data_IF_607923313227
#
_entry.id   IF_607923313227
#
_cell.length_a   1.000
_cell.length_b   1.000
_cell.length_c   1.000
_cell.angle_alpha   90.00
_cell.angle_beta   90.00
_cell.angle_gamma   90.00
#
_symmetry.space_group_name_H-M   'P 1'
#
loop_
_entity.id
_entity.type
_entity.pdbx_description
1 polymer ?
#
# COMPACT_ATOMS: atom_id res chain seq x y z
N UNK A 1 -25.67 -9.00 18.65
CA UNK A 1 -23.92 -9.62 18.14
C UNK A 1 -23.22 -8.87 18.43
N UNK A 2 -22.01 -9.39 18.84
CA UNK A 2 -20.60 -8.60 19.24
C UNK A 2 -20.05 -8.36 17.64
N UNK A 3 -19.68 -7.07 17.84
CA UNK A 3 -19.30 -6.54 16.37
C UNK A 3 -18.01 -6.77 15.81
N UNK A 4 -17.31 -6.96 15.25
CA UNK A 4 -16.01 -8.02 14.88
C UNK A 4 -14.97 -6.73 14.48
N UNK A 5 -13.96 -7.76 14.84
CA UNK A 5 -12.72 -6.42 15.10
C UNK A 5 -12.71 -6.24 13.81
N UNK A 6 -12.11 -4.90 13.42
CA UNK A 6 -11.77 -3.92 12.65
C UNK A 6 -10.15 -3.78 12.33
N UNK A 7 -9.84 -4.61 10.96
CA UNK A 7 -8.32 -4.56 10.60
C UNK A 7 -8.32 -3.52 9.12
N UNK A 8 -7.20 -2.44 9.55
CA UNK A 8 -6.94 -1.34 8.37
C UNK A 8 -5.47 -1.59 8.16
N UNK A 9 -5.80 -2.35 6.73
CA UNK A 9 -4.12 -2.23 5.95
C UNK A 9 -4.12 -1.86 5.13
N UNK A 10 -2.89 -0.94 5.48
CA UNK A 10 -2.40 0.08 5.08
C UNK A 10 -1.52 -0.23 3.48
N UNK A 11 -1.48 0.06 2.87
CA UNK A 11 -1.18 -0.30 1.15
C UNK A 11 -0.49 1.06 0.45
N UNK A 12 0.47 0.34 -0.35
CA UNK A 12 1.25 1.83 -1.54
C UNK A 12 2.66 1.14 -1.61
N UNK A 13 3.10 1.79 -2.50
CA UNK A 13 4.84 1.60 -2.90
C UNK A 13 5.65 2.18 -2.03
N UNK A 14 6.92 1.12 -1.85
CA UNK A 14 7.31 1.84 -0.57
C UNK A 14 7.75 2.83 -1.34
N UNK A 15 8.39 3.87 -0.10
CA UNK A 15 8.44 5.59 -0.36
C UNK A 15 7.37 6.42 -0.83
N UNK A 16 6.34 5.88 -0.70
CA UNK A 16 5.06 6.62 -1.14
C UNK A 16 4.54 7.22 -0.05
N UNK A 17 5.12 7.23 1.17
CA UNK A 17 4.31 7.45 2.61
C UNK A 17 4.23 7.11 3.24
N UNK A 18 3.98 5.86 3.13
CA UNK A 18 2.72 4.92 3.79
C UNK A 18 3.66 4.52 5.08
N UNK A 19 4.51 5.15 5.63
CA UNK A 19 4.90 4.76 7.25
C UNK A 19 4.39 6.19 7.98
N UNK A 20 4.29 7.33 6.96
CA UNK A 20 3.48 8.34 7.02
C UNK A 20 2.02 8.39 7.79
N UNK A 21 1.53 7.93 7.08
CA UNK A 21 -0.02 7.76 7.15
C UNK A 21 -0.07 6.36 7.94
N UNK A 22 0.72 5.58 8.28
CA UNK A 22 0.70 4.37 9.38
C UNK A 22 0.96 4.98 10.87
N UNK A 23 1.58 6.16 10.37
CA UNK A 23 1.60 6.88 12.39
C UNK A 23 0.60 7.99 12.57
N UNK A 24 -0.05 8.81 11.54
CA UNK A 24 -1.33 9.59 11.40
C UNK A 24 -2.15 8.36 11.94
N UNK A 25 -2.40 7.23 10.93
CA UNK A 25 -3.29 6.38 11.83
C UNK A 25 -3.57 5.70 13.07
N UNK A 26 -1.92 5.19 13.45
CA UNK A 26 -1.86 5.47 15.05
C UNK A 26 -2.24 6.13 16.00
N UNK A 27 -2.06 7.44 15.72
CA UNK A 27 -2.12 8.51 16.56
C UNK A 27 -3.97 8.71 16.63
N UNK A 28 -4.40 8.01 15.56
CA UNK A 28 -6.09 8.02 15.55
C UNK A 28 -6.64 6.70 16.04
N UNK A 29 -5.64 5.94 17.05
CA UNK A 29 -5.74 4.81 17.50
C UNK A 29 -6.30 3.39 17.00
N UNK A 30 -5.58 3.77 15.97
CA UNK A 30 -5.45 2.20 15.25
C UNK A 30 -3.89 1.78 16.16
N UNK A 31 -4.59 0.25 16.73
CA UNK A 31 -3.66 -0.50 17.19
C UNK A 31 -2.58 -1.35 15.97
N UNK A 32 -1.29 -0.66 16.34
CA UNK A 32 0.04 -0.97 14.94
C UNK A 32 0.82 -2.20 16.09
N UNK A 33 0.27 -2.42 16.90
CA UNK A 33 1.30 -3.64 17.84
C UNK A 33 2.08 -3.10 18.97
N UNK A 34 2.33 -3.85 19.45
CA UNK A 34 4.01 -3.53 20.56
C UNK A 34 5.07 -2.86 19.79
N UNK A 35 5.64 -1.56 20.12
CA UNK A 35 6.12 -0.71 19.85
C UNK A 35 8.28 -1.34 19.70
N UNK A 36 7.62 -2.45 20.67
CA UNK A 36 9.65 -3.01 20.42
C UNK A 36 9.22 -4.02 19.20
N UNK A 37 7.77 -4.73 18.56
CA UNK A 37 7.49 -5.18 17.68
C UNK A 37 7.61 -4.67 16.27
N UNK A 38 8.00 -3.27 16.27
CA UNK A 38 7.85 -2.29 15.16
C UNK A 38 9.24 -1.77 14.66
N UNK A 39 9.67 -2.01 13.25
CA UNK A 39 10.56 -1.53 12.73
C UNK A 39 10.83 -0.09 12.71
N UNK A 40 11.90 0.49 13.95
CA UNK A 40 12.74 1.42 14.08
C UNK A 40 13.00 2.36 13.18
N UNK A 41 13.48 3.24 13.73
CA UNK A 41 14.02 4.23 12.81
C UNK A 41 15.44 3.67 11.76
N UNK A 42 15.91 4.53 10.70
CA UNK A 42 16.88 4.03 10.42
C UNK A 42 17.46 4.84 9.03
N UNK A 43 18.46 4.75 8.25
CA UNK A 43 18.87 5.61 7.67
C UNK A 43 18.25 6.47 6.63
N UNK A 44 17.29 5.10 5.93
CA UNK A 44 16.23 5.21 4.87
C UNK A 44 14.82 5.79 5.24
N UNK A 45 14.95 5.86 6.72
CA UNK A 45 13.29 6.13 7.37
C UNK A 45 13.53 6.58 8.58
N UNK A 46 14.64 8.11 8.79
CA UNK A 46 14.63 8.77 10.30
C UNK A 46 13.41 8.51 11.51
N UNK A 47 12.14 8.52 10.92
CA UNK A 47 11.27 8.48 11.38
C UNK A 47 10.13 7.30 11.80
N UNK A 48 11.09 6.13 11.71
CA UNK A 48 10.69 5.09 11.65
C UNK A 48 9.79 4.06 10.61
N UNK A 49 9.79 2.93 9.75
CA UNK A 49 9.67 2.34 9.08
C UNK A 49 7.83 1.75 9.89
N UNK A 50 7.38 1.20 11.17
CA UNK A 50 6.21 1.12 11.72
C UNK A 50 5.78 -0.50 10.60
N UNK A 51 6.62 -1.10 10.30
CA UNK A 51 6.01 -2.15 9.89
C UNK A 51 6.33 -3.44 10.56
N UNK A 52 5.59 -4.05 10.98
CA UNK A 52 5.40 -5.26 12.10
C UNK A 52 6.49 -6.30 11.61
N UNK A 53 7.14 -6.48 12.77
CA UNK A 53 8.70 -7.15 12.45
C UNK A 53 8.54 -8.73 12.06
N UNK A 54 7.64 -9.30 12.08
CA UNK A 54 7.18 -10.43 12.45
C UNK A 54 6.31 -10.86 11.12
N UNK A 55 5.58 -9.84 10.65
CA UNK A 55 4.43 -10.03 9.68
C UNK A 55 5.80 -9.65 7.74
N UNK A 56 6.45 -8.68 8.44
CA UNK A 56 7.23 -8.33 7.58
C UNK A 56 8.43 -9.37 7.36
N UNK A 57 8.95 -10.27 8.12
CA UNK A 57 9.88 -11.57 7.86
C UNK A 57 8.69 -12.96 7.29
N UNK A 58 7.24 -12.91 7.28
CA UNK A 58 6.66 -13.76 7.12
C UNK A 58 6.36 -13.65 5.78
N UNK A 59 6.17 -12.39 5.50
CA UNK A 59 6.39 -11.70 3.73
C UNK A 59 6.97 -12.06 3.11
N UNK A 60 8.45 -11.61 3.00
CA UNK A 60 9.54 -11.85 2.97
C UNK A 60 10.04 -13.61 2.65
N UNK A 61 9.94 -14.21 3.37
CA UNK A 61 9.36 -15.64 3.26
C UNK A 61 8.75 -16.18 2.34
N UNK A 62 7.71 -15.30 2.34
CA UNK A 62 6.65 -16.04 1.11
C UNK A 62 7.13 -15.21 -0.42
N UNK A 63 8.17 -14.58 -0.57
CA UNK A 63 8.77 -13.86 -1.82
C UNK A 63 9.29 -14.69 -1.85
N UNK A 64 10.06 -15.27 -0.80
CA UNK A 64 11.53 -16.35 -1.00
C UNK A 64 10.97 -17.36 -2.13
N UNK A 65 9.94 -18.43 -1.05
CA UNK A 65 9.64 -19.05 -1.66
C UNK A 65 9.16 -19.10 -3.08
N UNK A 66 8.68 -17.80 -3.28
CA UNK A 66 7.70 -17.58 -4.92
C UNK A 66 9.48 -17.09 -5.67
N UNK A 67 10.42 -17.54 -5.54
CA UNK A 67 12.19 -17.00 -6.00
C UNK A 67 11.79 -15.30 -6.30
N UNK A 68 11.23 -14.39 -5.77
CA UNK A 68 11.14 -13.40 -6.30
C UNK A 68 11.35 -12.35 -5.28
N UNK A 69 11.31 -11.10 -5.01
CA UNK A 69 12.12 -10.17 -4.38
C UNK A 69 10.71 -9.17 -4.20
N UNK A 70 11.10 -7.92 -3.29
CA UNK A 70 10.18 -6.83 -3.51
C UNK A 70 9.94 -6.11 -5.05
N UNK A 71 11.14 -5.53 -4.88
CA UNK A 71 11.82 -5.00 -6.44
C UNK A 71 11.53 -5.40 -7.92
N UNK A 72 10.35 -6.58 -7.98
CA UNK A 72 9.85 -7.22 -8.86
C UNK A 72 9.36 -6.03 -9.96
N UNK A 73 8.98 -6.49 -11.41
CA UNK A 73 8.66 -5.81 -11.85
C UNK A 73 7.44 -6.15 -12.78
N UNK A 74 6.91 -7.65 -12.41
CA UNK A 74 5.95 -8.59 -13.17
C UNK A 74 5.31 -8.92 -11.88
N UNK A 75 3.71 -9.49 -12.68
CA UNK A 75 3.00 -10.05 -11.41
C UNK A 75 3.23 -11.32 -11.26
N UNK A 76 2.72 -11.77 -9.97
CA UNK A 76 2.84 -13.19 -9.16
C UNK A 76 2.53 -13.95 -10.13
N UNK A 77 3.23 -15.38 -10.29
CA UNK A 77 2.25 -16.57 -11.64
C UNK A 77 1.11 -16.65 -11.04
N UNK A 78 0.14 -16.99 -11.84
CA UNK A 78 -1.22 -17.37 -11.46
C UNK A 78 -1.16 -18.96 -10.23
N UNK A 79 -1.93 -18.96 -9.70
CA UNK A 79 -2.07 -20.01 -8.53
C UNK A 79 -1.12 -20.17 -7.64
N UNK A 80 -0.36 -19.29 -7.49
CA UNK A 80 1.18 -18.96 -6.17
C UNK A 80 0.92 -19.46 -5.03
N UNK A 81 -0.48 -18.84 -4.31
CA UNK A 81 -1.19 -19.60 -3.49
C UNK A 81 -1.45 -21.23 -3.48
N UNK A 82 -1.54 -21.87 -4.12
CA UNK A 82 -1.65 -23.50 -4.00
C UNK A 82 -0.05 -23.82 -3.87
N UNK A 83 0.90 -22.96 -3.72
CA UNK A 83 2.28 -23.61 -3.52
C UNK A 83 1.85 -23.88 -1.58
N UNK A 84 2.10 -25.01 -1.49
CA UNK A 84 2.48 -25.58 0.24
C UNK A 84 2.89 -24.77 1.20
N UNK A 85 4.38 -24.24 0.46
CA UNK A 85 5.63 -23.67 1.61
C UNK A 85 4.11 -22.32 1.75
N UNK A 86 4.52 -21.23 0.61
CA UNK A 86 3.02 -20.59 1.01
C UNK A 86 2.01 -20.79 2.07
N UNK A 87 0.76 -21.42 1.21
CA UNK A 87 0.27 -21.84 2.32
C UNK A 87 0.86 -22.26 4.27
N UNK A 88 1.78 -22.75 4.38
CA UNK A 88 2.43 -22.78 5.98
C UNK A 88 2.63 -21.57 6.17
N UNK A 89 2.92 -20.61 5.31
CA UNK A 89 3.48 -19.35 5.89
C UNK A 89 2.36 -18.45 5.93
N UNK A 90 1.38 -18.38 5.54
CA UNK A 90 -0.37 -18.51 5.96
C UNK A 90 -0.66 -18.56 7.13
N UNK A 91 -0.15 -19.89 7.52
CA UNK A 91 -0.79 -20.69 8.97
C UNK A 91 -0.17 -19.99 10.22
N UNK A 92 1.02 -19.33 9.88
CA UNK A 92 1.78 -18.84 10.41
C UNK A 92 1.69 -17.17 10.78
N UNK A 93 1.09 -16.61 9.78
CA UNK A 93 0.81 -15.05 9.71
C UNK A 93 -0.66 -15.15 10.63
N UNK A 94 -1.39 -16.06 10.56
CA UNK A 94 -2.34 -16.40 11.48
C UNK A 94 -2.46 -16.27 12.86
N UNK A 95 -1.23 -16.80 13.35
CA UNK A 95 -0.83 -17.21 14.53
C UNK A 95 0.29 -15.63 14.91
N UNK A 96 0.33 -15.19 14.19
CA UNK A 96 1.42 -13.76 14.73
C UNK A 96 0.20 -12.71 14.69
N UNK A 97 -1.03 -12.90 13.69
CA UNK A 97 -1.95 -11.98 13.94
C UNK A 97 -2.61 -12.50 15.05
N UNK A 98 -3.16 -13.16 15.64
CA UNK A 98 -3.95 -13.52 16.87
C UNK A 98 -3.25 -13.17 17.99
N UNK A 99 -2.33 -13.66 17.96
CA UNK A 99 -1.42 -13.76 19.36
C UNK A 99 -0.86 -12.14 19.71
N UNK A 100 -0.64 -10.71 18.88
CA UNK A 100 -0.23 -9.21 18.74
C UNK A 100 -1.75 -8.98 18.65
N UNK A 101 -3.06 -9.24 18.06
CA UNK A 101 -3.95 -8.25 17.91
C UNK A 101 -5.43 -8.93 17.99
N UNK A 102 -5.29 -9.99 18.54
CA UNK A 102 -5.95 -10.79 18.82
C UNK A 102 -7.53 -10.19 19.86
N UNK A 103 -7.05 -9.43 20.94
CA UNK A 103 -7.72 -8.56 21.95
C UNK A 103 -8.30 -7.24 20.93
N UNK A 104 -7.34 -6.66 20.15
CA UNK A 104 -7.64 -5.25 19.61
C UNK A 104 -8.90 -5.08 18.35
N UNK A 105 -9.71 -4.02 19.18
CA UNK A 105 -11.55 -3.77 18.20
C UNK A 105 -10.74 -3.11 17.55
N UNK A 106 -10.12 -2.44 16.97
CA UNK A 106 -9.08 -1.91 15.62
C UNK A 106 -7.70 -1.97 15.90
N UNK A 107 -7.43 -2.92 14.77
CA UNK A 107 -5.90 -2.80 14.34
C UNK A 107 -5.69 -2.36 13.31
N UNK A 108 -4.03 -2.31 12.64
CA UNK A 108 -3.59 -2.24 11.25
C UNK A 108 -2.19 -2.88 11.12
N UNK A 109 -1.93 -2.65 9.66
CA UNK A 109 -0.93 -3.00 9.66
C UNK A 109 -0.46 -2.55 8.21
N UNK A 110 1.00 -2.30 8.20
CA UNK A 110 1.48 -1.31 6.88
C UNK A 110 3.18 -2.31 6.17
N UNK A 111 3.34 -3.25 5.52
CA UNK A 111 4.61 -3.19 4.96
C UNK A 111 3.85 -3.35 3.22
N UNK A 112 4.41 -2.61 2.30
CA UNK A 112 4.69 -2.19 0.94
C UNK A 112 4.26 -3.82 0.06
N UNK A 113 5.09 -4.69 0.68
CA UNK A 113 4.92 -6.13 0.03
C UNK A 113 3.87 -6.68 0.12
N UNK A 114 2.50 -6.33 0.72
CA UNK A 114 1.24 -6.41 0.89
C UNK A 114 0.35 -6.20 -0.10
N UNK A 115 1.02 -5.33 -1.12
CA UNK A 115 0.36 -4.81 -2.18
C UNK A 115 0.35 -6.24 -3.02
N UNK A 116 1.63 -6.88 -3.57
CA UNK A 116 1.37 -8.10 -4.34
C UNK A 116 1.31 -9.20 -3.46
N UNK A 117 1.16 -9.58 -1.67
CA UNK A 117 0.45 -10.68 -1.31
C UNK A 117 -0.57 -10.07 -0.93
N UNK A 118 -1.47 -9.10 -1.24
CA UNK A 118 -2.94 -9.22 -0.89
C UNK A 118 -4.15 -10.44 -0.25
N UNK A 119 -3.95 -11.08 -1.43
CA UNK A 119 -4.45 -12.43 -1.35
C UNK A 119 -4.57 -13.47 0.12
N UNK A 120 -3.27 -13.29 0.24
CA UNK A 120 -3.11 -14.25 1.73
C UNK A 120 -3.80 -13.18 2.88
N UNK A 121 -3.62 -12.14 2.93
CA UNK A 121 -4.60 -11.43 3.84
C UNK A 121 -5.85 -11.36 3.72
N UNK A 122 -6.42 -10.84 2.46
CA UNK A 122 -7.78 -11.48 2.43
C UNK A 122 -8.55 -13.37 3.04
N UNK A 123 -7.60 -13.89 2.84
CA UNK A 123 -7.74 -15.47 3.53
C UNK A 123 -7.35 -15.13 4.71
N UNK A 124 -6.45 -14.08 5.33
CA UNK A 124 -5.85 -14.41 6.79
C UNK A 124 -6.78 -13.64 7.60
N UNK A 125 -7.46 -12.68 7.40
CA UNK A 125 -8.41 -11.63 8.25
C UNK A 125 -9.87 -12.21 7.73
N UNK A 126 -10.58 -12.82 7.08
CA UNK A 126 -11.42 -13.54 7.10
C UNK A 126 -11.98 -15.03 7.54
N UNK A 127 -10.32 -15.48 7.66
CA UNK A 127 -10.37 -17.13 8.68
C UNK A 127 -10.29 -16.87 10.05
N UNK A 128 -9.97 -15.41 10.65
CA UNK A 128 -9.81 -15.04 11.56
C UNK A 128 -11.12 -13.99 11.89
N UNK A 129 -12.70 -13.86 11.42
CA UNK A 129 -13.52 -13.52 11.37
C UNK A 129 -13.24 -11.86 11.50
N UNK A 130 -12.51 -11.08 10.75
CA UNK A 130 -11.99 -9.92 11.25
C UNK A 130 -12.96 -9.12 9.91
N UNK A 131 -13.29 -7.66 10.41
CA UNK A 131 -13.81 -6.86 8.69
C UNK A 131 -12.47 -6.12 8.20
N UNK A 132 -12.07 -6.43 7.27
CA UNK A 132 -10.89 -5.49 6.88
C UNK A 132 -11.37 -4.45 5.71
N UNK A 133 -10.44 -3.43 5.93
CA UNK A 133 -10.58 -1.61 5.13
C UNK A 133 -9.22 -1.66 4.52
N UNK A 134 -9.32 -0.96 3.86
CA UNK A 134 -8.05 -0.29 2.82
C UNK A 134 -7.69 1.00 3.10
N UNK A 135 -6.26 1.61 3.11
CA UNK A 135 -5.99 3.15 3.01
C UNK A 135 -4.81 2.67 1.88
N UNK A 136 -5.16 3.22 0.68
CA UNK A 136 -4.07 3.06 -0.15
C UNK A 136 -3.22 4.43 -0.13
N UNK A 137 -2.10 4.68 -0.32
CA UNK A 137 -1.07 5.74 -0.34
C UNK A 137 -0.60 6.02 -1.37
N UNK A 138 -0.83 6.60 -2.26
CA UNK A 138 0.13 7.11 -3.60
C UNK A 138 0.93 8.50 -3.61
N UNK A 139 2.12 8.04 -3.80
CA UNK A 139 2.82 9.35 -4.38
C UNK A 139 3.21 10.00 -5.89
N UNK A 140 3.94 10.73 -6.43
CA UNK A 140 4.64 10.98 -7.72
C UNK A 140 5.23 9.57 -8.23
N UNK A 141 4.83 8.69 -9.39
CA UNK A 141 6.13 8.13 -9.68
C UNK A 141 7.50 8.46 -10.05
N UNK A 142 7.50 9.94 -10.45
CA UNK A 142 9.42 10.00 -10.20
C UNK A 142 9.68 10.28 -8.81
N UNK A 143 8.90 10.70 -7.78
CA UNK A 143 9.53 11.04 -6.71
C UNK A 143 9.60 9.95 -6.16
N UNK A 144 9.08 8.90 -6.37
CA UNK A 144 9.35 7.42 -5.85
C UNK A 144 10.72 7.15 -6.44
N UNK A 145 10.52 7.00 -7.82
CA UNK A 145 11.86 6.91 -8.82
C UNK A 145 12.92 7.60 -8.14
N UNK A 146 12.74 9.10 -8.08
CA UNK A 146 14.05 9.66 -7.53
C UNK A 146 14.53 9.25 -6.45
N UNK A 147 13.77 8.91 -5.05
CA UNK A 147 14.33 8.40 -3.98
C UNK A 147 14.86 6.68 -3.93
N UNK A 148 14.23 5.76 -5.04
CA UNK A 148 14.75 4.82 -5.44
C UNK A 148 16.16 5.00 -5.85
N UNK A 149 16.67 5.13 -6.63
CA UNK A 149 17.81 5.90 -6.94
C UNK A 149 18.71 6.25 -6.18
N UNK A 150 18.18 7.20 -5.19
CA UNK A 150 19.29 7.71 -3.99
C UNK A 150 19.53 6.91 -2.47
N UNK A 151 18.06 5.78 -2.98
CA UNK A 151 18.68 4.26 -1.77
C UNK A 151 18.81 3.23 -2.54
N UNK A 152 19.19 2.53 -3.96
CA UNK A 152 18.98 1.82 -4.36
C UNK A 152 20.37 1.68 -5.71
N UNK A 153 20.40 3.24 -6.65
CA UNK A 153 20.91 3.06 -7.33
C UNK A 153 19.89 2.41 -8.78
N UNK A 154 18.73 2.37 -8.25
CA UNK A 154 17.74 1.97 -9.46
C UNK A 154 17.68 2.97 -10.90
N UNK A 155 17.63 2.68 -11.48
CA UNK A 155 17.22 3.47 -12.97
C UNK A 155 15.76 3.68 -13.09
N UNK A 156 15.49 4.71 -14.00
CA UNK A 156 13.79 5.25 -14.03
C UNK A 156 12.81 4.31 -14.26
N UNK A 157 13.20 3.18 -15.62
CA UNK A 157 11.88 2.21 -15.88
C UNK A 157 11.84 1.75 -14.84
N UNK A 158 13.31 0.75 -14.01
CA UNK A 158 12.62 -0.01 -13.25
C UNK A 158 11.89 0.45 -12.32
N UNK A 159 11.91 1.64 -11.54
CA UNK A 159 11.14 1.96 -10.60
C UNK A 159 10.32 2.72 -10.82
N UNK A 160 9.80 3.05 -12.63
CA UNK A 160 8.30 3.29 -12.62
C UNK A 160 7.88 2.02 -12.77
N UNK A 161 8.42 0.89 -13.13
CA UNK A 161 7.47 -0.21 -13.62
C UNK A 161 7.40 -0.98 -11.90
N UNK A 162 7.83 -0.88 -11.49
CA UNK A 162 7.83 -1.62 -9.39
C UNK A 162 6.62 -0.34 -8.81
N UNK A 163 6.94 0.66 -9.62
CA UNK A 163 5.57 1.50 -8.54
C UNK A 163 4.20 1.12 -9.21
N UNK A 164 4.15 1.07 -10.98
CA UNK A 164 2.96 0.50 -11.69
C UNK A 164 2.42 -0.65 -10.32
N UNK A 165 3.27 -1.43 -10.81
CA UNK A 165 3.23 -3.08 -10.07
C UNK A 165 2.27 -2.81 -8.91
N UNK A 166 2.55 -2.38 -7.77
CA UNK A 166 2.32 -2.26 -6.74
C UNK A 166 0.99 -1.29 -6.51
N UNK A 167 0.92 -0.12 -7.46
CA UNK A 167 -0.18 0.65 -7.09
C UNK A 167 -1.46 0.17 -7.85
N UNK A 168 -1.32 -0.59 -9.14
CA UNK A 168 -2.37 -1.39 -9.82
C UNK A 168 -2.77 -2.61 -8.71
N UNK A 169 -1.80 -3.58 -7.91
CA UNK A 169 -2.13 -4.54 -7.56
C UNK A 169 -3.02 -3.82 -6.50
N UNK A 170 -2.18 -2.55 -5.32
CA UNK A 170 -3.28 -2.11 -4.66
C UNK A 170 -4.85 -2.14 -4.89
N UNK A 171 -4.62 -1.37 -6.02
CA UNK A 171 -6.43 -1.04 -6.80
C UNK A 171 -7.16 -1.84 -6.85
N UNK A 172 -6.43 -2.86 -7.33
CA UNK A 172 -7.17 -4.00 -8.16
C UNK A 172 -7.66 -4.98 -7.25
N UNK A 173 -6.58 -5.50 -5.95
CA UNK A 173 -7.04 -6.27 -5.14
C UNK A 173 -7.82 -5.86 -3.83
N UNK A 174 -8.13 -4.66 -4.13
CA UNK A 174 -9.25 -3.65 -3.18
C UNK A 174 -10.56 -3.17 -4.12
N UNK A 175 -10.60 -3.54 -5.12
CA UNK A 175 -11.98 -3.62 -5.99
C UNK A 175 -13.27 -4.10 -5.34
N UNK A 176 -14.32 -3.36 -4.82
CA UNK A 176 -15.52 -3.55 -4.36
C UNK A 176 -15.09 -4.04 -2.58
N UNK A 177 -14.15 -3.40 -2.45
CA UNK A 177 -14.25 -3.53 -1.09
C UNK A 177 -14.03 -2.43 -0.11
N UNK A 178 -14.07 -2.15 1.13
CA UNK A 178 -14.04 -0.62 2.28
C UNK A 178 -12.98 -0.25 1.57
N UNK A 179 -12.85 0.69 1.08
CA UNK A 179 -11.48 1.39 1.20
C UNK A 179 -11.73 2.63 0.48
N UNK A 180 -10.37 3.59 1.26
CA UNK A 180 -10.03 5.04 0.67
C UNK A 180 -8.52 5.07 -0.18
N UNK A 181 -8.26 6.32 -0.43
CA UNK A 181 -6.90 6.67 -0.83
C UNK A 181 -6.43 8.16 -0.22
N UNK A 182 -5.20 7.80 0.03
CA UNK A 182 -4.51 9.29 0.21
C UNK A 182 -3.27 9.46 -1.14
N UNK A 183 -3.39 10.56 -1.38
CA UNK A 183 -2.04 11.32 -1.70
C UNK A 183 -0.75 11.24 -1.13
N UNK A 184 0.53 11.23 -1.49
CA UNK A 184 1.69 11.93 -0.16
C UNK A 184 1.52 13.33 -0.48
N UNK A 185 1.19 13.67 -1.43
CA UNK A 185 1.01 15.56 -1.63
C UNK A 185 0.08 16.03 -1.05
N UNK A 186 -0.68 15.58 -1.25
CA UNK A 186 -2.21 16.04 -0.60
C UNK A 186 -2.16 16.24 0.95
N UNK A 187 -1.42 14.92 1.50
CA UNK A 187 -1.51 14.44 3.29
C UNK A 187 -0.45 15.84 3.68
N UNK A 188 0.85 16.12 2.72
CA UNK A 188 1.40 17.39 2.89
C UNK A 188 0.93 18.42 2.91
N UNK A 189 0.28 19.26 2.28
CA UNK A 189 -0.19 20.11 1.71
C UNK A 189 -1.37 20.27 2.85
N UNK A 190 -2.26 19.36 3.22
CA UNK A 190 -3.22 19.80 4.38
C UNK A 190 -3.40 18.19 5.10
N UNK A 191 -2.58 18.33 5.91
CA UNK A 191 -2.88 16.72 6.54
C UNK A 191 -4.10 16.63 6.92
N UNK A 192 -5.08 17.73 7.29
CA UNK A 192 -6.37 17.48 8.23
C UNK A 192 -7.69 16.95 7.14
N UNK A 193 -7.51 17.31 5.97
CA UNK A 193 -8.79 16.77 4.79
C UNK A 193 -8.78 15.30 4.47
N UNK A 194 -7.16 14.88 4.00
CA UNK A 194 -7.36 13.79 3.93
C UNK A 194 -7.62 12.69 4.94
N UNK A 195 -6.86 12.85 6.24
CA UNK A 195 -7.01 11.88 7.63
C UNK A 195 -8.76 12.24 7.92
N UNK A 196 -9.42 13.21 7.73
CA UNK A 196 -10.63 13.01 8.16
C UNK A 196 -11.68 12.57 7.15
N UNK A 197 -11.30 12.26 5.83
CA UNK A 197 -11.56 11.45 4.64
C UNK A 197 -11.33 10.58 5.19
N UNK A 198 -10.35 9.84 5.74
CA UNK A 198 -10.06 8.28 5.63
C UNK A 198 -10.63 8.16 7.21
N UNK A 199 -11.11 8.79 8.09
CA UNK A 199 -11.64 8.72 9.72
C UNK A 199 -13.52 7.97 9.11
N UNK A 200 -13.64 9.09 8.34
CA UNK A 200 -15.43 8.82 7.62
C UNK A 200 -15.58 8.20 6.90
N UNK A 201 -15.03 7.70 6.09
CA UNK A 201 -14.91 7.26 4.93
C UNK A 201 -14.98 5.00 5.68
N UNK A 202 -13.75 4.84 6.41
CA UNK A 202 -13.30 3.99 7.05
C UNK A 202 -13.69 3.46 8.63
N UNK A 203 -14.49 4.46 9.49
CA UNK A 203 -15.28 4.54 10.46
C UNK A 203 -14.25 4.62 11.56
N UNK A 204 -13.09 4.83 11.62
CA UNK A 204 -11.79 5.02 12.36
C UNK A 204 -12.04 6.18 13.06
N UNK A 205 -12.53 5.82 14.50
CA UNK A 205 -12.52 6.95 15.55
C UNK A 205 -11.52 8.68 15.40
N UNK A 206 -12.03 9.56 14.98
CA UNK A 206 -11.31 10.68 15.47
C UNK A 206 -11.27 11.03 16.93
N UNK A 207 -10.28 10.43 18.01
CA UNK A 207 -10.39 10.83 19.42
C UNK A 207 -8.92 12.15 19.52
N UNK A 208 -9.75 13.27 19.93
CA UNK A 208 -8.63 14.00 20.57
C UNK A 208 -8.39 15.18 19.35
N UNK A 209 -7.43 16.09 20.28
CA UNK A 209 -6.46 16.83 19.66
C UNK A 209 -4.92 16.19 19.42
N UNK A 210 -4.95 15.62 17.94
CA UNK A 210 -3.51 15.08 17.07
C UNK A 210 -2.69 16.31 16.62
N UNK A 211 -3.33 17.48 16.76
CA UNK A 211 -2.98 17.98 15.60
C UNK A 211 -0.93 18.34 15.98
N UNK A 212 -0.82 18.74 16.91
CA UNK A 212 0.50 19.08 17.48
C UNK A 212 1.33 17.62 16.96
N UNK A 213 1.18 15.86 17.23
CA UNK A 213 1.87 15.42 17.25
C UNK A 213 1.75 14.62 15.24
N UNK A 214 0.86 15.26 14.73
CA UNK A 214 0.58 15.18 13.44
C UNK A 214 1.75 15.99 12.48
N UNK A 215 1.69 17.80 12.86
CA UNK A 215 2.59 18.49 12.38
C UNK A 215 4.02 18.05 12.57
N UNK A 216 4.69 17.76 13.91
CA UNK A 216 5.91 17.38 14.38
C UNK A 216 6.27 15.92 13.55
N UNK A 217 5.02 15.56 13.41
CA UNK A 217 6.01 13.97 12.33
C UNK A 217 5.88 14.29 10.66
N UNK A 218 5.25 15.44 10.62
CA UNK A 218 5.00 15.73 9.05
C UNK A 218 5.94 16.51 8.32
N UNK A 219 6.93 17.11 9.60
CA UNK A 219 8.19 18.50 9.12
C UNK A 219 7.73 18.18 6.96
N UNK A 220 7.87 19.07 7.03
CA UNK A 220 8.14 19.61 5.15
C UNK A 220 9.44 19.34 4.78
N UNK A 221 10.62 19.23 5.60
CA UNK A 221 12.13 18.91 5.38
C UNK A 221 12.10 17.20 4.82
N UNK A 222 10.74 16.85 5.21
CA UNK A 222 10.83 15.34 4.55
C UNK A 222 10.18 14.93 2.83
N UNK A 223 9.96 16.09 2.61
CA UNK A 223 10.03 15.79 0.98
C UNK A 223 10.73 16.53 0.15
N UNK A 224 11.79 15.74 0.06
CA UNK A 224 13.05 15.80 -0.66
C UNK A 224 12.30 15.92 -2.15
N UNK A 225 11.47 15.64 -2.48
CA UNK A 225 11.38 15.49 -4.05
C UNK A 225 9.64 15.91 -4.29
N UNK A 226 9.33 17.36 -5.68
CA UNK A 226 8.18 17.27 -5.68
C UNK A 226 7.90 17.90 -7.25
N UNK A 227 7.53 16.44 -7.78
CA UNK A 227 7.64 16.47 -9.49
C UNK A 227 6.40 16.92 -9.65
N UNK A 228 6.00 17.91 -10.48
CA UNK A 228 5.16 18.48 -11.13
C UNK A 228 4.22 17.24 -11.87
N UNK A 229 2.86 17.19 -12.58
CA UNK A 229 2.20 16.86 -13.52
C UNK A 229 2.74 16.68 -14.73
N UNK A 230 3.46 17.60 -15.23
CA UNK A 230 3.95 18.16 -16.20
C UNK A 230 5.44 17.67 -16.50
N UNK A 231 5.83 17.63 -15.60
CA UNK A 231 7.52 16.94 -15.16
C UNK A 231 6.96 14.89 -15.33
N UNK A 232 6.01 14.95 -14.83
CA UNK A 232 5.73 13.51 -15.12
C UNK A 232 5.38 13.05 -16.40
N UNK A 233 4.49 14.09 -17.14
CA UNK A 233 4.13 13.63 -18.83
C UNK A 233 5.61 14.14 -19.34
N UNK A 234 6.54 14.66 -18.94
CA UNK A 234 7.71 15.08 -20.27
C UNK A 234 8.81 13.51 -20.26
N UNK A 235 8.38 13.45 -18.48
CA UNK A 235 9.51 12.69 -18.35
C UNK A 235 9.14 10.83 -18.63
N UNK A 236 8.00 10.83 -18.86
CA UNK A 236 7.20 9.52 -19.13
C UNK A 236 6.78 9.26 -20.54
N UNK A 237 7.26 10.13 -21.82
CA UNK A 237 6.51 9.87 -23.01
C UNK A 237 6.75 8.26 -23.28
N UNK A 238 8.10 7.47 -23.57
CA UNK A 238 8.64 6.12 -23.36
C UNK A 238 7.82 5.16 -22.10
N UNK A 239 6.84 5.84 -21.48
CA UNK A 239 6.31 5.31 -20.48
C UNK A 239 4.47 5.59 -20.27
N UNK A 240 3.87 5.83 -21.20
CA UNK A 240 2.75 6.48 -21.20
C UNK A 240 1.52 6.18 -20.52
N UNK A 241 1.83 4.68 -20.19
CA UNK A 241 0.78 4.12 -18.94
C UNK A 241 0.84 4.54 -17.67
N UNK A 242 2.31 4.80 -17.61
CA UNK A 242 2.04 4.97 -16.16
C UNK A 242 1.80 6.75 -15.60
N UNK A 243 2.03 7.86 -16.72
CA UNK A 243 1.06 9.02 -16.70
C UNK A 243 -0.29 8.95 -16.51
N UNK A 244 -0.72 7.99 -17.47
CA UNK A 244 -2.26 7.39 -17.09
C UNK A 244 -3.21 7.41 -15.88
N UNK A 245 -2.08 6.24 -15.92
CA UNK A 245 -2.15 5.65 -14.15
C UNK A 245 -1.89 7.04 -13.14
N UNK A 246 -1.28 7.85 -13.23
CA UNK A 246 -1.11 8.67 -11.67
C UNK A 246 -2.37 9.89 -12.28
N UNK A 247 -2.47 9.85 -13.42
CA UNK A 247 -3.91 11.16 -13.92
C UNK A 247 -5.04 10.61 -13.79
N UNK A 248 -5.62 9.31 -13.85
CA UNK A 248 -6.62 8.65 -13.15
C UNK A 248 -6.70 8.81 -11.92
N UNK A 249 -5.28 8.36 -10.93
CA UNK A 249 -5.32 8.50 -9.54
C UNK A 249 -5.68 9.81 -8.69
N UNK A 250 -5.02 10.98 -9.15
CA UNK A 250 -5.08 12.54 -9.41
C UNK A 250 -6.74 12.68 -9.37
N UNK A 251 -7.50 12.19 -10.72
CA UNK A 251 -8.82 12.72 -10.45
C UNK A 251 -9.96 12.03 -9.68
N UNK A 252 -9.32 10.68 -9.14
CA UNK A 252 -9.80 9.94 -8.19
C UNK A 252 -9.63 10.25 -6.74
N UNK A 253 -8.29 10.91 -6.51
CA UNK A 253 -8.87 11.61 -5.16
C UNK A 253 -9.53 12.98 -5.03
N UNK A 254 -9.71 13.47 -6.01
CA UNK A 254 -10.61 15.02 -6.34
C UNK A 254 -12.33 14.18 -5.85
N UNK A 255 -12.67 13.03 -6.83
CA UNK A 255 -13.73 13.18 -7.39
C UNK A 255 -14.00 11.22 -6.75
N UNK A 256 -14.98 11.14 -5.52
CA UNK A 256 -15.13 9.79 -4.73
C UNK A 256 -16.18 9.34 -5.50
N UNK A 257 -17.23 9.66 -6.43
CA UNK A 257 -17.95 9.30 -7.25
C UNK A 257 -17.10 8.28 -8.38
N UNK A 258 -16.07 8.90 -9.05
CA UNK A 258 -15.83 8.84 -10.15
C UNK A 258 -14.37 7.32 -9.70
N UNK A 259 -13.91 7.43 -8.29
CA UNK A 259 -13.07 6.59 -7.59
C UNK A 259 -13.93 5.17 -7.10
N UNK A 260 -15.20 5.55 -7.27
CA UNK A 260 -15.99 4.11 -6.87
C UNK A 260 -17.01 3.63 -8.04
N UNK A 261 -16.67 4.69 -9.36
CA UNK A 261 -17.22 4.09 -10.44
C UNK A 261 -16.56 2.84 -11.14
N UNK A 262 -17.53 1.93 -12.03
CA UNK A 262 -17.34 1.20 -13.43
C UNK A 262 -15.99 1.86 -14.23
N UNK A 263 -16.02 2.97 -14.74
CA UNK A 263 -15.32 4.16 -15.47
C UNK A 263 -13.34 4.01 -14.78
N UNK A 264 -13.79 4.49 -13.49
CA UNK A 264 -12.01 3.83 -12.87
C UNK A 264 -11.97 2.59 -13.01
N UNK A 265 -12.47 1.87 -12.33
CA UNK A 265 -12.36 0.21 -12.40
C UNK A 265 -11.82 -0.45 -13.79
N UNK A 266 -12.73 0.34 -15.20
CA UNK A 266 -12.20 -0.51 -15.78
C UNK A 266 -10.65 0.30 -16.94
N UNK A 267 -10.88 1.66 -16.61
CA UNK A 267 -9.67 2.00 -16.65
C UNK A 267 -8.10 1.35 -15.96
N UNK A 268 -8.29 0.92 -15.13
CA UNK A 268 -7.00 -0.07 -13.99
C UNK A 268 -7.20 -0.93 -14.86
N UNK A 269 -8.13 -1.82 -14.94
CA UNK A 269 -8.14 -3.19 -15.85
C UNK A 269 -7.51 -3.62 -17.22
N UNK A 270 -7.80 -2.34 -17.89
CA UNK A 270 -7.29 -2.04 -18.99
C UNK A 270 -6.11 -1.62 -18.92
N UNK A 271 -5.23 -0.81 -18.04
CA UNK A 271 -3.78 -0.46 -17.94
C UNK A 271 -3.36 -1.99 -17.78
N UNK A 272 -3.34 -2.66 -16.40
CA UNK A 272 -3.01 -3.83 -15.87
C UNK A 272 -2.62 -4.71 -17.42
N UNK A 273 -3.74 -4.98 -17.81
CA UNK A 273 -3.59 -5.57 -19.53
C UNK A 273 -2.94 -5.17 -20.31
N UNK A 274 -2.82 -3.89 -20.70
CA UNK A 274 -1.60 -3.39 -21.04
C UNK A 274 0.02 -4.19 -20.88
N UNK A 275 -0.25 -3.35 -19.52
CA UNK A 275 1.15 -3.75 -19.02
C UNK A 275 1.44 -4.91 -18.66
N UNK A 276 0.60 -5.98 -18.27
CA UNK A 276 1.04 -7.54 -17.74
C UNK A 276 -0.09 -8.62 -18.57
N UNK A 277 -0.82 -8.42 -19.92
CA UNK A 277 -1.29 -9.11 -20.03
C UNK A 277 -0.54 -10.37 -20.50
N UNK A 278 0.60 -10.04 -21.34
CA UNK A 278 1.44 -11.12 -21.80
C UNK A 278 1.81 -12.30 -20.77
N UNK A 279 2.08 -11.95 -19.42
CA UNK A 279 2.18 -12.84 -18.05
C UNK A 279 0.96 -14.03 -17.73
N UNK A 280 -0.04 -13.31 -18.65
CA UNK A 280 -1.58 -14.53 -18.61
C UNK A 280 -1.46 -15.25 -19.36
N UNK A 281 -1.55 -14.65 -20.94
CA UNK A 281 -1.64 -15.44 -21.96
C UNK A 281 -0.38 -16.66 -23.09
N UNK A 282 0.25 -17.51 -21.74
CA UNK A 282 0.75 -18.69 -22.03
C UNK A 282 -0.15 -19.95 -21.49
N UNK A 283 -1.07 -20.03 -21.96
CA UNK A 283 -1.90 -21.01 -22.35
C UNK A 283 -1.18 -21.57 -23.66
N UNK A 284 -0.21 -21.86 -24.02
CA UNK A 284 0.01 -21.94 -25.47
C UNK A 284 1.93 -22.39 -25.80
N UNK A 285 1.87 -23.99 -25.78
CA UNK A 285 3.01 -24.43 -25.86
C UNK A 285 3.94 -25.20 -24.37
N UNK A 286 3.75 -25.86 -23.58
CA UNK A 286 4.19 -27.44 -23.68
C UNK A 286 3.60 -28.42 -22.90
#
# INVERSE_FOLDING_TARGET
>A
MKKKPKAICILGMHRSGTSTVSRCLNLLGVDLGNKKNLTGSGKANPKGFWEFTQITRTQQKILKILFTSWDRTEPLEENWMKNFRVKNQVKKLKEVVRANFGNSKLWGWKDPRTCLLLPIWERTTRELNMDTSYVIVVRNPLDVAASLAKRNGFLLEKSLRIWALYTLSAFLYTENKERTMITYESLLENWEVPLKNVSTDLSIPWRGDISDSIKEFLSPSLQHNKSSIEDLKQKTTEFPHIFKLYQLIIRAEKDKEFFNSAEFSNNLHELYFQLYGKYFNNDGVK
#
